data_IF_278446333196
#
_entry.id   IF_278446333196
#
_cell.length_a   1.000
_cell.length_b   1.000
_cell.length_c   1.000
_cell.angle_alpha   90.00
_cell.angle_beta   90.00
_cell.angle_gamma   90.00
#
_symmetry.space_group_name_H-M   'P 1'
#
loop_
_entity.id
_entity.type
_entity.pdbx_description
1 polymer ?
#
# COMPACT_ATOMS: atom_id res chain seq x y z
N UNK A 1 -26.10 -9.93 10.67
CA UNK A 1 -24.71 -10.74 10.26
C UNK A 1 -24.19 -11.02 11.59
N UNK A 2 -23.55 -12.45 11.92
CA UNK A 2 -22.55 -12.96 13.24
C UNK A 2 -21.81 -12.09 12.76
N UNK A 3 -21.03 -11.47 13.32
CA UNK A 3 -19.57 -11.04 13.62
C UNK A 3 -18.46 -11.68 13.87
N UNK A 4 -17.96 -12.18 12.53
CA UNK A 4 -16.78 -13.36 12.84
C UNK A 4 -15.54 -12.47 13.40
N UNK A 5 -15.66 -13.30 14.37
CA UNK A 5 -14.37 -12.82 15.62
C UNK A 5 -12.73 -12.98 14.91
N UNK A 6 -11.85 -12.01 14.33
CA UNK A 6 -10.94 -12.44 14.04
C UNK A 6 -9.86 -13.64 14.70
N UNK A 7 -9.35 -14.31 13.76
CA UNK A 7 -8.45 -15.48 14.49
C UNK A 7 -6.77 -14.98 14.35
N UNK A 8 -6.53 -13.84 13.29
CA UNK A 8 -5.07 -13.09 13.45
C UNK A 8 -4.71 -12.12 12.84
N UNK A 9 -3.84 -11.06 13.50
CA UNK A 9 -3.63 -9.62 13.08
C UNK A 9 -2.37 -10.30 12.20
N UNK A 10 -2.18 -9.50 11.33
CA UNK A 10 -1.18 -8.89 10.16
C UNK A 10 -1.03 -7.65 10.20
N UNK A 11 0.31 -7.40 11.12
CA UNK A 11 1.19 -6.12 11.63
C UNK A 11 2.11 -5.78 10.63
N UNK A 12 2.29 -4.50 10.28
CA UNK A 12 3.01 -4.08 9.04
C UNK A 12 3.78 -3.37 10.40
N UNK A 13 5.12 -4.07 11.00
CA UNK A 13 5.94 -3.34 12.20
C UNK A 13 6.87 -2.28 12.06
N UNK A 14 7.37 -2.20 10.88
CA UNK A 14 7.85 -1.08 10.23
C UNK A 14 6.97 0.39 10.41
N UNK A 15 5.46 0.06 9.75
CA UNK A 15 4.65 1.07 9.70
C UNK A 15 3.92 1.70 11.08
N UNK A 16 3.75 0.93 11.85
CA UNK A 16 3.25 0.39 13.26
C UNK A 16 4.90 0.23 14.62
N UNK A 17 5.55 0.98 14.77
CA UNK A 17 6.51 1.21 15.55
C UNK A 17 6.38 0.68 17.14
N UNK A 18 5.03 1.44 17.61
CA UNK A 18 4.77 1.19 18.56
C UNK A 18 4.07 0.62 19.00
N UNK A 19 3.29 0.15 17.99
CA UNK A 19 2.31 -1.45 18.36
C UNK A 19 3.44 -2.34 18.30
N UNK A 20 4.60 -2.73 17.53
CA UNK A 20 5.47 -3.47 17.66
C UNK A 20 6.04 -3.29 18.93
N UNK A 21 6.48 -2.55 19.36
CA UNK A 21 7.37 -2.57 20.89
C UNK A 21 6.44 -2.92 21.33
N UNK A 22 4.85 -2.61 21.55
CA UNK A 22 4.01 -2.97 22.64
C UNK A 22 3.96 -4.68 22.49
N UNK A 23 3.55 -5.40 21.31
CA UNK A 23 4.02 -6.66 21.13
C UNK A 23 4.86 -7.31 21.89
N UNK A 24 6.07 -6.74 21.85
CA UNK A 24 7.02 -7.38 22.35
C UNK A 24 7.07 -7.12 23.80
N UNK A 25 6.85 -6.03 24.26
CA UNK A 25 6.70 -5.65 25.51
C UNK A 25 5.81 -6.27 26.39
N UNK A 26 4.69 -5.74 26.26
CA UNK A 26 3.44 -5.95 26.69
C UNK A 26 2.43 -7.59 26.51
N UNK A 27 2.97 -8.24 25.24
CA UNK A 27 2.27 -9.46 24.75
C UNK A 27 3.06 -10.17 24.23
N UNK A 28 3.98 -10.46 25.00
CA UNK A 28 5.41 -11.21 24.90
C UNK A 28 5.13 -12.74 25.16
N UNK A 29 3.65 -12.65 25.31
CA UNK A 29 2.86 -14.51 25.51
C UNK A 29 2.29 -14.58 24.04
N UNK A 30 2.20 -13.74 23.64
CA UNK A 30 1.71 -13.83 22.11
C UNK A 30 2.30 -14.87 21.54
N UNK A 31 1.55 -15.60 20.60
CA UNK A 31 2.05 -16.61 19.34
C UNK A 31 2.16 -15.74 18.47
N UNK A 32 3.19 -15.35 17.98
CA UNK A 32 3.07 -14.55 16.41
C UNK A 32 4.56 -15.00 15.53
N UNK A 33 4.60 -14.92 14.25
CA UNK A 33 5.66 -15.32 13.57
C UNK A 33 6.28 -14.13 12.79
N UNK A 34 7.57 -14.03 12.57
CA UNK A 34 7.84 -13.05 11.04
C UNK A 34 7.14 -13.76 10.11
N UNK A 35 6.53 -12.39 9.00
CA UNK A 35 6.08 -13.54 7.83
C UNK A 35 7.37 -13.53 6.59
N UNK A 36 8.60 -12.80 7.05
CA UNK A 36 9.46 -12.59 5.90
C UNK A 36 10.13 -14.12 6.12
N UNK A 37 10.22 -14.66 7.30
CA UNK A 37 11.08 -15.49 7.98
C UNK A 37 11.11 -17.10 6.79
N UNK A 38 12.00 -17.42 6.14
CA UNK A 38 11.67 -18.74 5.46
C UNK A 38 11.53 -18.06 3.66
N UNK A 39 11.53 -17.00 4.15
CA UNK A 39 11.10 -16.64 1.97
C UNK A 39 13.11 -15.91 1.73
N UNK A 40 12.47 -15.33 0.72
CA UNK A 40 14.03 -14.34 0.15
C UNK A 40 14.44 -12.85 0.54
N UNK A 41 12.99 -12.37 1.70
CA UNK A 41 13.25 -11.50 2.29
C UNK A 41 13.58 -12.13 4.25
N UNK A 42 14.21 -13.04 4.16
CA UNK A 42 14.19 -12.98 5.67
C UNK A 42 15.61 -12.82 6.28
N UNK A 43 16.55 -12.28 5.23
CA UNK A 43 17.64 -11.23 6.24
C UNK A 43 17.00 -9.79 6.79
N UNK A 44 15.50 -9.52 6.38
CA UNK A 44 14.68 -8.30 6.86
C UNK A 44 13.80 -8.43 7.58
N UNK A 45 13.96 -9.77 8.37
CA UNK A 45 12.99 -10.14 9.17
C UNK A 45 12.60 -9.75 10.15
N UNK A 46 13.26 -9.08 10.78
CA UNK A 46 12.74 -8.66 12.10
C UNK A 46 12.58 -6.54 11.77
N UNK A 47 12.74 -6.59 10.45
CA UNK A 47 11.74 -5.63 9.87
C UNK A 47 11.14 -5.44 9.23
N UNK A 48 10.00 -7.22 9.30
CA UNK A 48 9.19 -7.38 8.15
C UNK A 48 7.98 -7.34 8.66
N UNK A 49 6.54 -7.79 8.54
CA UNK A 49 5.73 -8.21 8.86
C UNK A 49 5.47 -8.74 10.24
N UNK A 50 4.82 -8.90 11.24
CA UNK A 50 4.65 -10.28 11.72
C UNK A 50 2.90 -10.51 11.54
N UNK A 51 2.54 -11.92 11.85
CA UNK A 51 1.42 -12.70 11.90
C UNK A 51 1.22 -12.88 13.31
N UNK A 52 0.45 -12.24 14.16
CA UNK A 52 -0.21 -12.34 15.67
C UNK A 52 -1.12 -13.36 15.73
N UNK A 53 -1.17 -14.74 16.46
CA UNK A 53 -2.37 -15.32 16.51
C UNK A 53 -3.42 -14.94 18.19
N UNK A 54 -3.89 -14.05 17.38
CA UNK A 54 -5.10 -13.47 18.34
C UNK A 54 -5.56 -14.27 19.42
N UNK A 55 -6.07 -16.02 18.83
CA UNK A 55 -6.30 -16.88 19.88
C UNK A 55 -5.71 -17.09 21.00
N UNK A 56 -4.22 -16.50 21.57
CA UNK A 56 -3.56 -16.37 22.14
C UNK A 56 -3.47 -15.66 23.04
N UNK A 57 -3.99 -14.30 22.83
CA UNK A 57 -3.96 -13.07 23.65
C UNK A 57 -5.65 -12.12 22.85
N UNK A 58 -6.38 -12.66 23.59
CA UNK A 58 -7.71 -12.31 22.86
C UNK A 58 -7.92 -10.76 23.32
N UNK A 59 -7.39 -10.37 24.74
CA UNK A 59 -7.38 -8.91 24.56
C UNK A 59 -7.36 -7.50 23.86
N UNK A 60 -5.99 -8.57 22.60
CA UNK A 60 -5.51 -7.41 21.60
C UNK A 60 -6.67 -7.40 20.40
N UNK A 61 -7.28 -8.38 20.71
CA UNK A 61 -8.94 -8.18 19.79
C UNK A 61 -9.44 -6.68 20.01
N UNK A 62 -9.65 -6.47 21.23
CA UNK A 62 -10.30 -5.78 21.52
C UNK A 62 -9.80 -4.24 21.56
N UNK A 63 -8.42 -3.88 21.10
CA UNK A 63 -7.50 -3.11 21.02
C UNK A 63 -7.42 -3.05 19.53
N UNK A 64 -7.67 -4.20 18.62
CA UNK A 64 -7.55 -3.61 17.42
C UNK A 64 -8.98 -2.83 17.08
N UNK A 65 -9.38 -3.13 17.75
CA UNK A 65 -11.13 -2.45 17.85
C UNK A 65 -10.96 -0.47 17.99
N UNK A 66 -10.58 -0.74 19.82
CA UNK A 66 -10.61 0.69 20.33
C UNK A 66 -9.52 1.89 19.97
N UNK A 67 -8.23 1.03 19.82
CA UNK A 67 -7.15 1.78 19.32
C UNK A 67 -6.27 1.49 18.02
N UNK A 68 -8.01 1.68 17.13
CA UNK A 68 -7.75 1.72 15.91
C UNK A 68 -6.00 2.39 15.04
N UNK A 69 -5.61 3.83 15.69
CA UNK A 69 -4.44 4.16 15.00
C UNK A 69 -3.27 3.43 15.27
N UNK A 70 -3.13 2.82 16.40
CA UNK A 70 -2.16 2.28 16.57
C UNK A 70 -1.91 0.34 16.47
N UNK A 71 -3.07 0.02 16.48
CA UNK A 71 -3.05 -1.35 15.58
C UNK A 71 -3.49 -1.52 14.14
N UNK A 72 -3.20 -0.97 13.75
CA UNK A 72 -3.38 -0.71 12.00
C UNK A 72 -2.92 -1.94 11.10
N UNK A 73 -3.51 -2.73 11.24
CA UNK A 73 -2.83 -3.99 10.93
C UNK A 73 -3.93 -4.60 9.94
N UNK A 74 -4.03 -5.99 9.01
CA UNK A 74 -5.06 -6.74 8.99
C UNK A 74 -5.46 -7.46 9.50
N UNK A 75 -6.46 -8.11 10.08
CA UNK A 75 -7.34 -8.84 11.02
C UNK A 75 -8.28 -9.65 9.90
N UNK A 76 -7.98 -11.24 10.07
CA UNK A 76 -8.26 -12.21 9.59
C UNK A 76 -9.27 -13.53 10.08
N UNK A 77 -9.93 -14.06 9.49
CA UNK A 77 -10.67 -15.10 10.18
C UNK A 77 -9.77 -16.50 8.94
N UNK A 78 -9.68 -17.09 10.03
CA UNK A 78 -9.11 -18.82 8.70
C UNK A 78 -9.06 -19.53 9.59
N UNK A 79 -9.75 -20.62 9.15
CA UNK A 79 -9.50 -22.40 10.02
C UNK A 79 -8.35 -22.92 9.65
N UNK A 80 -7.73 -22.82 8.53
CA UNK A 80 -6.33 -23.30 8.55
C UNK A 80 -5.36 -23.39 9.33
N UNK A 81 -4.63 -24.25 10.35
CA UNK A 81 -3.46 -24.39 10.35
C UNK A 81 -2.49 -23.41 9.94
N UNK A 82 -1.55 -22.59 11.06
CA UNK A 82 -1.10 -21.52 11.07
C UNK A 82 0.00 -21.72 10.31
N UNK A 83 0.87 -22.77 10.02
CA UNK A 83 1.92 -23.27 8.96
C UNK A 83 1.41 -22.92 7.10
N UNK A 84 -0.13 -23.55 7.41
CA UNK A 84 -0.78 -23.14 6.09
C UNK A 84 -0.88 -21.88 5.59
N UNK A 85 -1.55 -21.11 6.54
CA UNK A 85 -1.96 -19.97 6.53
C UNK A 85 -1.25 -18.55 5.99
N UNK A 86 0.90 -19.26 7.28
CA UNK A 86 2.01 -18.53 6.58
C UNK A 86 2.36 -18.92 5.55
N UNK A 87 1.93 -19.92 4.99
CA UNK A 87 2.68 -19.94 3.41
C UNK A 87 1.65 -19.46 2.50
N UNK A 88 0.57 -19.41 2.69
CA UNK A 88 -0.42 -18.97 1.70
C UNK A 88 -0.05 -17.34 1.72
N UNK A 89 0.24 -16.60 2.83
CA UNK A 89 0.89 -15.33 3.53
C UNK A 89 1.86 -14.93 2.69
N UNK A 90 2.82 -15.92 2.65
CA UNK A 90 4.03 -15.57 2.16
C UNK A 90 3.89 -15.75 0.99
N UNK A 91 3.27 -16.65 0.26
CA UNK A 91 2.91 -16.75 -1.32
C UNK A 91 3.21 -15.32 -2.22
N UNK A 92 1.98 -14.42 -1.47
CA UNK A 92 1.49 -13.35 -1.91
C UNK A 92 2.79 -12.25 -1.02
N UNK A 93 3.85 -12.41 -0.99
CA UNK A 93 5.09 -11.21 -0.96
C UNK A 93 5.57 -10.94 -2.20
N UNK A 94 5.53 -12.25 -3.10
CA UNK A 94 6.58 -12.09 -4.16
C UNK A 94 5.58 -11.72 -5.55
N UNK A 95 5.60 -11.18 -6.55
CA UNK A 95 4.71 -11.14 -7.48
C UNK A 95 5.56 -10.46 -8.76
N UNK A 96 4.75 -11.22 -9.91
CA UNK A 96 5.39 -10.81 -11.23
C UNK A 96 4.50 -9.58 -11.71
N UNK A 97 5.36 -9.12 -12.87
CA UNK A 97 4.33 -7.51 -13.36
C UNK A 97 5.11 -7.55 -14.64
N UNK A 98 4.31 -7.26 -16.16
CA UNK A 98 5.39 -7.30 -17.38
C UNK A 98 5.95 -8.86 -17.95
N UNK A 99 6.72 -8.99 -18.76
CA UNK A 99 7.54 -9.93 -19.21
C UNK A 99 8.84 -10.74 -18.10
N UNK A 100 9.03 -9.82 -17.07
CA UNK A 100 10.40 -10.14 -16.23
C UNK A 100 10.35 -9.43 -14.64
N UNK A 101 9.49 -8.51 -14.60
CA UNK A 101 9.85 -7.52 -13.13
C UNK A 101 9.05 -8.63 -12.10
N UNK A 102 9.75 -8.73 -10.76
CA UNK A 102 9.32 -8.99 -10.08
C UNK A 102 9.10 -8.26 -8.30
N UNK A 103 8.54 -7.83 -8.11
CA UNK A 103 8.60 -6.99 -7.03
C UNK A 103 7.78 -7.87 -5.71
N UNK A 104 8.74 -7.02 -4.11
CA UNK A 104 7.61 -7.41 -3.03
C UNK A 104 6.44 -6.51 -2.94
N UNK A 105 4.94 -7.07 -2.65
CA UNK A 105 4.19 -6.92 -2.71
C UNK A 105 3.82 -6.87 -1.34
N UNK A 106 3.58 -5.78 -0.65
CA UNK A 106 3.59 -5.14 0.74
C UNK A 106 1.82 -4.75 1.11
N UNK A 107 1.32 -6.26 1.09
CA UNK A 107 -0.05 -6.63 0.84
C UNK A 107 -0.71 -5.91 2.44
N UNK A 108 0.60 -6.69 3.23
CA UNK A 108 0.25 -6.26 4.87
C UNK A 108 0.05 -4.64 5.19
N UNK A 109 0.79 -3.50 4.34
CA UNK A 109 -0.12 -2.34 4.51
C UNK A 109 -1.44 -2.02 4.04
N UNK A 110 -2.10 -1.60 4.99
CA UNK A 110 -4.11 -1.30 4.97
C UNK A 110 -4.04 -0.46 3.76
N UNK A 111 -3.09 0.41 3.77
CA UNK A 111 -3.38 1.67 2.16
C UNK A 111 -3.17 0.52 0.76
N UNK A 112 -2.03 -0.40 0.92
CA UNK A 112 -1.77 -1.18 -0.47
C UNK A 112 -2.59 -2.21 -0.69
N UNK A 113 -3.23 -2.62 0.57
CA UNK A 113 -4.30 -3.74 1.13
C UNK A 113 -5.51 -3.17 0.07
N UNK A 114 -6.11 -1.85 0.51
CA UNK A 114 -6.96 -0.76 -0.03
C UNK A 114 -7.15 -0.96 -1.56
N UNK A 115 -5.93 -0.90 -1.94
CA UNK A 115 -6.18 -0.53 -3.51
C UNK A 115 -5.75 -2.16 -4.40
N UNK A 116 -5.19 -3.04 -3.79
CA UNK A 116 -5.30 -4.18 -4.57
C UNK A 116 -6.28 -5.11 -4.11
N UNK A 117 -7.00 -5.33 -3.46
CA UNK A 117 -8.29 -5.91 -3.09
C UNK A 117 -9.43 -5.14 -4.04
N UNK A 118 -9.64 -4.05 -4.00
CA UNK A 118 -10.65 -3.41 -4.77
C UNK A 118 -10.21 -3.52 -6.45
N UNK A 119 -9.00 -3.57 -6.85
CA UNK A 119 -8.81 -4.30 -7.92
C UNK A 119 -9.07 -5.51 -8.53
N UNK A 120 -9.46 -6.41 -7.38
CA UNK A 120 -9.97 -7.60 -8.03
C UNK A 120 -11.62 -8.05 -7.84
N UNK A 121 -11.41 -8.78 -9.32
CA UNK A 121 -12.76 -9.56 -9.58
C UNK A 121 -12.81 -10.76 -8.50
N UNK A 122 -13.84 -11.09 -8.19
CA UNK A 122 -14.69 -12.03 -7.56
C UNK A 122 -13.40 -13.66 -7.49
N UNK A 123 -12.63 -13.66 -9.11
CA UNK A 123 -12.24 -15.44 -8.78
C UNK A 123 -10.68 -15.33 -8.42
N UNK A 124 -9.70 -13.86 -8.57
CA UNK A 124 -8.75 -12.99 -7.92
C UNK A 124 -8.71 -12.82 -6.71
N UNK A 125 -9.90 -12.39 -6.55
CA UNK A 125 -10.32 -12.24 -4.94
C UNK A 125 -10.09 -13.52 -3.87
N UNK A 126 -10.72 -14.33 -4.57
CA UNK A 126 -10.92 -16.08 -4.50
C UNK A 126 -9.70 -15.91 -4.26
N UNK A 127 -8.54 -16.31 -5.28
CA UNK A 127 -7.29 -16.60 -5.24
C UNK A 127 -6.27 -15.79 -4.30
N UNK A 128 -6.41 -15.16 -3.87
CA UNK A 128 -5.85 -14.17 -3.14
C UNK A 128 -5.93 -14.40 -1.50
N UNK A 129 -7.41 -14.68 -1.39
CA UNK A 129 -7.67 -14.47 -0.31
C UNK A 129 -7.40 -16.05 0.43
N UNK A 130 -7.60 -16.97 -0.93
CA UNK A 130 -7.12 -18.00 -0.36
C UNK A 130 -7.89 -19.04 1.07
N UNK A 131 -6.75 -19.47 1.89
CA UNK A 131 -7.59 -19.52 3.51
C UNK A 131 -8.52 -19.16 4.08
N UNK A 132 -8.20 -17.78 3.84
CA UNK A 132 -8.74 -16.72 4.22
C UNK A 132 -10.08 -16.67 4.37
N UNK A 133 -11.14 -16.33 5.61
CA UNK A 133 -12.46 -16.44 4.66
C UNK A 133 -12.85 -14.95 4.84
N UNK A 134 -12.51 -14.44 6.16
CA UNK A 134 -12.93 -13.02 5.84
C UNK A 134 -11.56 -12.11 6.43
N UNK A 135 -11.58 -10.77 5.46
CA UNK A 135 -10.52 -10.13 5.86
C UNK A 135 -11.13 -8.36 6.44
N UNK A 136 -10.66 -8.14 7.34
CA UNK A 136 -10.92 -6.85 7.97
C UNK A 136 -9.72 -5.62 8.09
N UNK A 137 -9.90 -4.29 8.05
CA UNK A 137 -8.78 -3.53 8.32
C UNK A 137 -9.60 -2.26 8.30
N UNK A 138 -8.43 -1.40 8.85
CA UNK A 138 -8.81 -0.21 8.86
C UNK A 138 -7.85 0.64 7.93
N UNK A 139 -8.70 1.77 7.48
CA UNK A 139 -7.53 2.26 5.78
C UNK A 139 -8.17 2.48 4.70
N UNK A 140 -8.28 3.01 3.82
CA UNK A 140 -8.15 3.30 2.98
C UNK A 140 -7.50 4.02 1.70
N UNK A 141 -7.94 4.85 0.49
CA UNK A 141 -6.59 5.18 -0.40
C UNK A 141 -5.99 6.42 0.59
N UNK A 142 -4.95 7.10 -0.02
CA UNK A 142 -4.26 7.83 0.36
C UNK A 142 -4.71 9.02 -0.31
N UNK A 143 -5.40 9.11 -0.82
CA UNK A 143 -6.60 10.14 -0.70
C UNK A 143 -7.36 10.12 0.24
N UNK A 144 -8.29 8.83 0.55
CA UNK A 144 -9.36 9.46 1.65
C UNK A 144 -7.82 9.29 3.09
N UNK A 145 -6.99 8.97 3.32
CA UNK A 145 -6.27 9.35 4.40
C UNK A 145 -5.89 10.80 4.25
N UNK A 146 -5.80 11.80 3.46
CA UNK A 146 -5.14 13.04 3.17
C UNK A 146 -6.69 13.91 3.91
N UNK A 147 -7.55 13.42 3.41
CA UNK A 147 -8.99 13.84 4.07
C UNK A 147 -9.22 13.62 5.19
N UNK A 148 -8.86 12.86 5.97
CA UNK A 148 -9.39 11.74 6.97
C UNK A 148 -10.55 10.97 6.96
N UNK A 149 -10.81 10.73 5.63
CA UNK A 149 -12.15 9.66 5.51
C UNK A 149 -11.89 8.31 5.52
N UNK A 150 -10.55 7.77 5.82
CA UNK A 150 -10.71 6.22 6.43
C UNK A 150 -11.15 6.00 7.27
N UNK A 151 -11.80 4.47 7.01
CA UNK A 151 -12.91 3.55 7.65
C UNK A 151 -12.56 1.86 7.68
N UNK A 152 -13.43 1.30 8.26
CA UNK A 152 -13.24 0.02 8.25
C UNK A 152 -13.81 -0.48 6.77
N UNK A 153 -12.63 -1.62 6.49
CA UNK A 153 -13.12 -1.99 5.04
C UNK A 153 -13.01 -3.51 5.61
N UNK A 154 -13.65 -4.16 4.52
CA UNK A 154 -14.27 -5.67 5.17
C UNK A 154 -14.55 -6.41 3.40
N UNK A 155 -13.99 -7.15 3.86
CA UNK A 155 -13.84 -8.45 2.27
C UNK A 155 -14.35 -10.04 2.75
N UNK A 156 -15.11 -10.62 2.11
CA UNK A 156 -15.48 -12.07 2.43
C UNK A 156 -14.91 -12.32 1.24
N UNK A 157 -14.20 -13.80 1.34
CA UNK A 157 -13.63 -14.77 0.58
C UNK A 157 -14.95 -15.39 -0.48
N UNK A 158 -14.91 -14.95 -1.75
CA UNK A 158 -16.31 -15.74 -2.48
C UNK A 158 -16.07 -17.20 -2.45
N UNK A 159 -15.21 -18.11 -2.26
CA UNK A 159 -14.75 -19.49 -2.01
C UNK A 159 -15.09 -19.88 -3.46
N UNK A 160 -14.61 -19.25 -4.66
CA UNK A 160 -15.00 -19.81 -5.98
C UNK A 160 -13.36 -21.00 -6.01
N UNK A 161 -14.19 -21.94 -7.06
CA UNK A 161 -13.16 -22.90 -7.62
C UNK A 161 -12.20 -22.54 -8.18
N UNK A 162 -11.09 -21.95 -7.71
CA UNK A 162 -9.79 -21.34 -8.68
C UNK A 162 -8.72 -22.11 -8.65
N UNK A 163 -7.44 -21.75 -9.34
CA UNK A 163 -6.14 -21.92 -8.78
C UNK A 163 -6.04 -21.63 -7.81
N UNK A 164 -5.22 -22.38 -6.97
CA UNK A 164 -4.29 -21.82 -5.78
C UNK A 164 -3.59 -20.54 -6.11
N UNK A 165 -3.67 -19.96 -5.54
CA UNK A 165 -2.63 -18.76 -5.68
C UNK A 165 -0.81 -19.08 -6.06
N UNK A 166 -0.35 -18.97 -7.08
CA UNK A 166 1.10 -18.94 -7.51
C UNK A 166 2.41 -18.90 -7.16
N UNK A 167 3.42 -19.37 -6.91
CA UNK A 167 4.28 -18.92 -6.56
C UNK A 167 4.73 -17.46 -7.79
N UNK A 168 5.03 -16.51 -7.29
CA UNK A 168 4.66 -15.18 -8.25
C UNK A 168 3.93 -14.65 -9.02
N UNK A 169 2.57 -14.93 -8.17
CA UNK A 169 1.92 -14.28 -9.10
C UNK A 169 1.40 -13.41 -10.04
N UNK A 170 1.49 -13.39 -11.15
CA UNK A 170 1.02 -12.32 -11.86
C UNK A 170 -0.03 -11.31 -12.10
N UNK A 171 0.40 -10.10 -11.61
CA UNK A 171 -0.66 -8.72 -11.27
C UNK A 171 -1.45 -9.01 -12.81
N UNK A 172 -2.72 -8.75 -12.56
CA UNK A 172 -3.78 -8.40 -13.64
C UNK A 172 -3.21 -6.85 -14.02
N UNK A 173 -3.77 -6.44 -14.97
CA UNK A 173 -3.05 -4.96 -15.77
C UNK A 173 -4.02 -3.68 -14.95
N UNK A 174 -5.06 -4.52 -14.33
CA UNK A 174 -6.18 -3.18 -13.09
C UNK A 174 -5.61 -3.20 -11.78
N UNK A 175 -4.84 -4.19 -11.60
CA UNK A 175 -4.35 -4.16 -10.19
C UNK A 175 -2.49 -3.49 -10.97
N UNK A 176 -2.08 -3.57 -11.52
CA UNK A 176 -1.08 -3.30 -11.30
C UNK A 176 -1.32 -1.43 -11.91
N UNK A 177 -2.07 -1.53 -12.74
CA UNK A 177 -2.36 0.34 -12.96
C UNK A 177 -2.84 1.14 -11.04
N UNK A 178 -3.72 0.21 -10.30
CA UNK A 178 -4.16 1.03 -8.96
C UNK A 178 -2.96 0.14 -7.98
N UNK A 179 -2.20 -0.43 -8.21
CA UNK A 179 -1.20 -0.37 -7.45
C UNK A 179 -0.35 1.05 -7.85
N UNK A 180 0.31 1.06 -9.26
CA UNK A 180 1.00 1.98 -9.18
C UNK A 180 0.14 3.65 -8.87
N UNK A 181 -0.94 3.75 -9.19
CA UNK A 181 -1.81 4.41 -8.46
C UNK A 181 -1.68 4.96 -7.04
N UNK A 182 -1.87 3.83 -6.16
CA UNK A 182 -1.42 3.82 -4.66
C UNK A 182 0.66 4.79 -4.33
N UNK A 183 0.75 3.81 -5.45
CA UNK A 183 2.42 4.27 -5.38
C UNK A 183 2.34 6.08 -5.56
N UNK A 184 1.77 6.78 -6.58
CA UNK A 184 1.72 8.15 -6.93
C UNK A 184 1.04 8.88 -6.07
N UNK A 185 -0.16 7.93 -5.28
CA UNK A 185 -0.53 9.11 -4.10
C UNK A 185 0.08 9.03 -2.99
N UNK A 186 0.78 7.87 -2.57
CA UNK A 186 1.53 8.25 -1.67
C UNK A 186 2.55 8.95 -1.83
N UNK A 187 3.45 9.11 -2.93
CA UNK A 187 4.47 10.45 -3.12
C UNK A 187 3.84 12.11 -3.12
N UNK A 188 2.49 11.85 -3.63
CA UNK A 188 1.86 13.17 -3.27
C UNK A 188 1.73 13.34 -1.94
N UNK A 189 1.04 12.74 -1.11
CA UNK A 189 0.82 12.56 0.16
C UNK A 189 2.07 12.64 1.19
N UNK A 190 3.23 12.20 0.76
CA UNK A 190 4.46 12.28 1.39
C UNK A 190 4.99 13.84 1.08
N UNK A 191 4.71 14.44 -0.04
CA UNK A 191 4.65 15.73 -0.78
C UNK A 191 3.65 16.56 0.23
N UNK A 192 2.72 16.34 0.31
CA UNK A 192 1.52 17.57 1.20
C UNK A 192 2.29 17.63 2.73
N UNK A 193 2.55 16.45 3.18
CA UNK A 193 3.04 16.70 4.67
C UNK A 193 4.61 17.39 4.95
N UNK A 194 5.20 17.20 3.58
CA UNK A 194 6.59 17.96 3.84
C UNK A 194 6.82 19.25 3.37
N UNK A 195 5.73 19.98 2.46
CA UNK A 195 6.19 21.42 2.25
C UNK A 195 4.56 22.17 2.57
N UNK A 196 3.38 21.22 3.84
CA UNK A 196 2.36 21.97 4.00
C UNK A 196 1.51 22.34 2.89
N UNK A 197 1.73 22.17 1.77
CA UNK A 197 0.50 22.20 0.70
C UNK A 197 -0.38 21.17 0.66
N UNK A 198 -1.47 21.44 0.36
CA UNK A 198 -2.92 20.34 0.08
C UNK A 198 -2.46 19.35 -0.51
N UNK A 199 -3.22 18.22 -0.16
CA UNK A 199 -2.87 17.30 -0.91
C UNK A 199 -3.71 17.31 -2.13
N UNK A 200 -4.61 17.78 -2.39
CA UNK A 200 -5.08 17.76 -3.67
C UNK A 200 -4.88 18.41 -4.86
N UNK A 201 -3.99 19.33 -4.34
CA UNK A 201 -3.56 20.46 -5.18
C UNK A 201 -2.24 19.67 -5.52
N UNK A 202 -1.96 19.02 -4.52
CA UNK A 202 -0.16 18.22 -5.15
C UNK A 202 -0.85 16.91 -6.03
N UNK A 203 -1.57 16.16 -5.68
CA UNK A 203 -2.05 15.40 -7.10
C UNK A 203 -2.63 15.95 -7.97
N UNK A 204 -3.21 17.25 -7.76
CA UNK A 204 -3.24 17.67 -9.08
C UNK A 204 -2.12 17.86 -10.27
N UNK A 205 -1.08 18.48 -9.25
CA UNK A 205 0.13 18.43 -9.98
C UNK A 205 0.90 17.23 -10.54
N UNK A 206 0.54 16.35 -9.51
CA UNK A 206 1.51 14.83 -10.17
C UNK A 206 1.04 14.73 -11.28
N UNK A 207 -0.21 14.75 -11.48
CA UNK A 207 -1.36 13.94 -12.69
C UNK A 207 -0.77 15.20 -13.85
N UNK A 208 -0.64 16.45 -13.53
CA UNK A 208 -0.52 17.68 -14.53
C UNK A 208 1.01 17.23 -15.05
N UNK A 209 2.07 16.89 -14.11
CA UNK A 209 3.32 16.53 -14.82
C UNK A 209 3.36 14.78 -15.45
N UNK A 210 2.33 13.87 -15.09
CA UNK A 210 2.42 13.00 -15.43
C UNK A 210 1.84 12.95 -16.93
N UNK A 211 1.01 13.75 -17.33
CA UNK A 211 0.34 14.18 -18.27
C UNK A 211 1.80 15.12 -19.43
N UNK A 212 2.63 15.72 -18.57
CA UNK A 212 3.56 16.44 -19.36
C UNK A 212 5.00 15.21 -19.61
N UNK A 213 4.57 13.80 -19.46
CA UNK A 213 5.15 13.04 -19.54
C UNK A 213 6.92 13.08 -18.85
N UNK A 214 6.50 13.55 -17.71
CA UNK A 214 7.01 13.40 -16.67
C UNK A 214 7.25 12.47 -15.46
N UNK A 215 7.62 10.87 -15.70
CA UNK A 215 7.69 9.95 -15.42
C UNK A 215 8.79 9.65 -14.47
N UNK A 216 10.04 9.95 -14.72
CA UNK A 216 10.83 9.55 -14.01
C UNK A 216 10.82 10.32 -12.47
N UNK A 217 11.26 9.40 -11.56
CA UNK A 217 11.25 10.28 -10.35
C UNK A 217 11.55 11.64 -10.07
N UNK A 218 13.31 11.83 -10.34
CA UNK A 218 13.68 12.56 -10.13
C UNK A 218 13.79 14.06 -10.48
N UNK A 219 12.34 13.73 -11.85
CA UNK A 219 11.95 14.92 -12.89
C UNK A 219 10.73 15.23 -12.55
N UNK A 220 9.92 14.51 -11.84
CA UNK A 220 8.48 14.86 -11.35
C UNK A 220 8.74 15.39 -10.04
N UNK A 221 9.69 15.34 -9.38
CA UNK A 221 10.13 15.93 -7.54
C UNK A 221 10.46 17.26 -8.12
N UNK A 222 11.46 17.33 -9.04
CA UNK A 222 11.69 18.67 -9.85
C UNK A 222 10.47 19.60 -10.51
N UNK A 223 9.87 18.97 -10.79
CA UNK A 223 8.34 19.40 -11.98
C UNK A 223 7.80 20.27 -10.57
N UNK A 224 7.28 19.10 -9.46
CA UNK A 224 6.24 19.29 -8.55
C UNK A 224 7.33 20.67 -7.60
N UNK A 225 8.73 20.81 -7.35
CA UNK A 225 8.81 22.09 -6.68
C UNK A 225 8.42 23.14 -7.77
N UNK A 226 9.11 22.87 -8.89
CA UNK A 226 8.93 24.22 -10.18
C UNK A 226 7.48 24.43 -10.45
N UNK A 227 6.34 23.67 -10.22
CA UNK A 227 5.25 23.98 -9.97
C UNK A 227 4.29 24.96 -8.74
N UNK A 228 5.40 24.06 -7.53
CA UNK A 228 4.81 25.14 -6.16
C UNK A 228 5.58 26.60 -6.40
N UNK A 229 6.87 26.75 -7.33
CA UNK A 229 6.73 28.24 -7.61
C UNK A 229 6.20 29.38 -8.28
N UNK A 230 5.51 28.23 -9.14
CA UNK A 230 5.09 29.12 -10.18
C UNK A 230 3.14 28.66 -10.45
N UNK A 231 2.49 28.31 -9.35
CA UNK A 231 1.19 28.17 -9.59
C UNK A 231 0.20 28.11 -10.67
N UNK A 232 0.73 29.60 -11.16
CA UNK A 232 -0.86 30.12 -12.06
C UNK A 232 0.36 30.42 -13.43
N UNK A 233 1.09 29.52 -13.42
CA UNK A 233 1.97 29.32 -14.76
C UNK A 233 1.29 28.25 -15.58
N UNK A 234 1.30 28.05 -16.67
CA UNK A 234 0.50 27.19 -17.86
C UNK A 234 1.55 27.34 -18.52
N UNK A 235 1.73 25.37 -18.55
CA UNK A 235 2.78 24.61 -19.17
C UNK A 235 2.25 24.61 -20.77
N UNK A 236 3.13 25.11 -21.66
CA UNK A 236 2.57 24.83 -22.98
C UNK A 236 2.35 23.54 -23.70
N UNK A 237 1.68 23.57 -24.38
CA UNK A 237 1.14 21.84 -25.47
C UNK A 237 2.17 21.52 -25.44
N UNK A 238 3.60 21.76 -26.15
CA UNK A 238 4.75 21.25 -26.81
C UNK A 238 5.69 21.36 -26.14
N UNK A 239 6.04 20.46 -24.58
CA UNK A 239 7.86 21.01 -24.38
C UNK A 239 8.59 21.20 -25.05
N UNK A 240 9.84 21.63 -25.60
CA UNK A 240 10.52 21.16 -26.46
C UNK A 240 11.67 20.27 -25.58
N UNK A 241 12.50 19.15 -26.41
CA UNK A 241 13.44 18.43 -25.52
C UNK A 241 13.39 17.41 -25.99
N UNK A 242 14.26 16.20 -25.70
CA UNK A 242 14.60 14.75 -26.17
C UNK A 242 14.19 14.17 -25.19
N UNK A 243 14.67 14.41 -23.92
CA UNK A 243 14.46 13.96 -23.13
C UNK A 243 13.53 14.42 -21.75
N UNK A 244 12.90 13.56 -20.54
CA UNK A 244 12.26 14.46 -19.77
C UNK A 244 12.97 15.55 -18.68
N UNK A 245 14.33 15.81 -18.76
CA UNK A 245 14.89 16.74 -18.07
C UNK A 245 15.01 17.93 -18.58
N UNK A 246 15.18 17.85 -20.15
CA UNK A 246 15.54 19.08 -20.94
C UNK A 246 14.12 19.66 -21.22
N UNK A 247 12.92 18.65 -21.24
CA UNK A 247 11.50 19.36 -21.19
C UNK A 247 11.09 20.20 -20.41
N UNK A 248 11.97 19.47 -19.25
CA UNK A 248 11.72 20.63 -17.74
C UNK A 248 12.84 21.45 -17.67
N UNK A 249 13.89 21.84 -18.06
CA UNK A 249 14.38 22.71 -18.11
C UNK A 249 14.13 23.84 -19.17
N UNK A 250 13.55 23.97 -20.19
CA UNK A 250 12.99 24.13 -21.04
C UNK A 250 11.54 25.26 -20.32
N UNK A 251 10.89 24.29 -19.73
CA UNK A 251 9.92 25.19 -18.72
C UNK A 251 10.69 25.85 -18.03
N UNK A 252 11.25 25.75 -17.16
CA UNK A 252 12.10 26.38 -15.81
C UNK A 252 12.16 27.77 -16.65
N UNK A 253 13.01 27.54 -17.92
CA UNK A 253 13.52 28.31 -18.20
C UNK A 253 12.32 29.58 -18.84
N UNK A 254 11.43 28.93 -19.74
CA UNK A 254 10.00 30.15 -19.50
C UNK A 254 9.69 30.52 -18.69
N UNK A 255 9.18 29.70 -17.73
CA UNK A 255 8.26 30.69 -16.65
C UNK A 255 10.02 31.76 -15.73
N UNK A 256 10.91 31.54 -15.85
CA UNK A 256 11.48 32.85 -15.32
C UNK A 256 11.86 33.88 -16.05
N UNK A 257 11.85 33.32 -16.79
CA UNK A 257 12.07 34.54 -17.98
C UNK A 257 10.61 35.49 -18.71
N UNK A 258 8.95 35.05 -17.73
CA UNK A 258 8.13 35.72 -18.08
C UNK A 258 8.08 36.33 -16.91
N UNK A 259 8.63 36.56 -15.78
CA UNK A 259 8.92 37.86 -15.04
C UNK A 259 9.42 38.95 -15.38
N UNK A 260 8.11 39.88 -14.72
CA UNK A 260 8.50 41.17 -14.89
C UNK A 260 9.47 41.65 -14.42
#
# INVERSE_FOLDING_TARGET
MIAVTPQWLLLDVPGAPQAGAMLQQQFAHARWFWLFEGTEWHALREHGPALIDLRTCPELVGLCDSEVPLWRGLLMASDVPSALLLEHLRRMLTVTFGLHHRALLSYYNPQTASYLFDACDAQELSRWLGPISHLRWFGGTWADRAIGSQGWQQLVNPGLAVSPLAVEENLSPHQQEKLQTCLLEQHAWLWSRSTGTDYNTLWSHVQEGLALDFTERPVLDDWLWLRLQYPGALPGHALPGLTQQERLDSLRNLWQNDQP
#
